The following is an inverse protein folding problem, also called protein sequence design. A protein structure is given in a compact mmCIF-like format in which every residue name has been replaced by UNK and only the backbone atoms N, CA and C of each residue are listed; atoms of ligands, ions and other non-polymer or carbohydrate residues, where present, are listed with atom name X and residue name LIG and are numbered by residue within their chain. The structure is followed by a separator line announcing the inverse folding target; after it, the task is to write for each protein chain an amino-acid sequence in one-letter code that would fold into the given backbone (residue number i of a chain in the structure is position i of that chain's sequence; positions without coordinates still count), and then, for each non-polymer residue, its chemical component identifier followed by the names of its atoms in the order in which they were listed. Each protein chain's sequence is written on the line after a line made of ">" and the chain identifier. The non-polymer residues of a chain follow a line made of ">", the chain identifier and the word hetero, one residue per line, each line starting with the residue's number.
data_IF_840654793845
#
_entry.id   IF_840654793845
#
_cell.length_a   1.000
_cell.length_b   1.000
_cell.length_c   1.000
_cell.angle_alpha   90.00
_cell.angle_beta   90.00
_cell.angle_gamma   90.00
#
_symmetry.space_group_name_H-M   'P 1'
#
loop_
_entity.id
_entity.type
_entity.pdbx_description
1 polymer ?
#
# COMPACT_ATOMS: atom_id res chain seq x y z
N UNK A 1 18.71 11.41 -6.60
CA UNK A 1 18.57 9.88 -7.16
C UNK A 1 17.26 10.32 -7.52
N UNK A 2 16.65 9.43 -8.59
CA UNK A 2 15.14 9.71 -9.27
C UNK A 2 14.86 8.01 -8.93
N UNK A 3 13.96 7.55 -8.53
CA UNK A 3 13.59 6.28 -8.82
C UNK A 3 12.15 6.41 -9.13
N UNK A 4 11.94 5.65 -10.25
CA UNK A 4 10.46 5.51 -10.90
C UNK A 4 9.29 5.18 -10.20
N UNK A 5 8.36 5.12 -9.53
CA UNK A 5 7.37 4.27 -9.30
C UNK A 5 6.84 3.66 -9.84
N UNK A 6 6.38 2.12 -9.32
CA UNK A 6 6.08 0.84 -10.21
C UNK A 6 7.56 1.10 -11.54
N UNK A 7 8.82 1.35 -11.08
CA UNK A 7 9.56 0.96 -11.83
C UNK A 7 9.56 -0.96 -12.59
N UNK A 8 9.41 -0.92 -13.76
CA UNK A 8 9.26 -2.73 -14.13
C UNK A 8 8.14 -2.40 -15.12
N UNK A 9 7.38 -3.89 -15.26
CA UNK A 9 6.63 -3.43 -17.04
C UNK A 9 5.41 -2.97 -16.80
N UNK A 10 4.57 -1.98 -15.29
CA UNK A 10 3.97 -1.59 -15.67
C UNK A 10 4.65 0.42 -15.81
N UNK A 11 5.72 0.27 -14.90
CA UNK A 11 6.16 1.68 -14.97
C UNK A 11 7.21 1.83 -16.89
N UNK A 12 7.31 0.65 -17.44
CA UNK A 12 7.74 0.62 -18.72
C UNK A 12 6.57 0.94 -19.40
N UNK A 13 5.31 0.52 -19.27
CA UNK A 13 3.96 1.08 -20.14
C UNK A 13 3.86 2.33 -20.23
N UNK A 14 3.74 2.75 -18.94
CA UNK A 14 3.55 4.30 -18.70
C UNK A 14 4.71 5.29 -19.52
N UNK A 15 5.92 4.53 -19.67
CA UNK A 15 6.91 5.01 -20.28
C UNK A 15 7.04 5.38 -21.33
N UNK A 16 6.65 3.93 -21.85
CA UNK A 16 5.94 3.76 -23.70
C UNK A 16 5.23 4.66 -24.26
N UNK A 17 4.01 4.83 -23.70
CA UNK A 17 2.95 5.75 -23.79
C UNK A 17 3.12 7.39 -23.68
N UNK A 18 4.37 7.97 -22.36
CA UNK A 18 4.45 8.94 -22.35
C UNK A 18 5.28 9.87 -23.87
N UNK A 19 6.74 8.40 -23.94
CA UNK A 19 7.52 8.45 -24.90
C UNK A 19 7.11 9.09 -26.21
N UNK A 20 5.63 8.27 -26.72
CA UNK A 20 5.50 8.31 -27.96
C UNK A 20 4.89 9.95 -27.67
N UNK A 21 4.03 10.31 -26.79
CA UNK A 21 3.52 11.77 -25.99
C UNK A 21 4.44 12.87 -26.60
N UNK A 22 5.69 12.49 -25.97
CA UNK A 22 6.32 13.71 -25.71
C UNK A 22 7.49 13.79 -26.98
N UNK A 23 8.23 12.57 -26.99
CA UNK A 23 9.16 12.44 -28.36
C UNK A 23 8.75 12.46 -29.69
N UNK A 24 7.91 11.28 -29.94
CA UNK A 24 7.11 11.57 -30.73
C UNK A 24 6.30 12.44 -31.35
N UNK A 25 4.92 13.23 -30.81
CA UNK A 25 4.00 13.82 -30.83
C UNK A 25 5.21 15.67 -30.76
N UNK A 26 5.83 15.20 -30.09
CA UNK A 26 6.52 16.68 -29.68
C UNK A 26 5.61 17.95 -28.71
N UNK A 27 4.58 16.95 -28.04
CA UNK A 27 3.60 17.43 -27.14
C UNK A 27 4.71 18.32 -26.16
N UNK A 28 4.39 19.65 -25.18
CA UNK A 28 5.34 20.49 -24.42
C UNK A 28 5.18 19.63 -23.18
N UNK A 29 6.02 18.84 -22.02
CA UNK A 29 5.59 18.81 -21.30
C UNK A 29 5.37 20.23 -19.67
N UNK A 30 3.97 20.04 -19.08
CA UNK A 30 3.79 21.12 -18.59
C UNK A 30 4.55 20.57 -17.07
N UNK A 31 5.23 21.43 -16.46
CA UNK A 31 6.35 21.01 -15.23
C UNK A 31 4.91 21.09 -14.43
N UNK A 32 4.53 20.16 -13.40
CA UNK A 32 4.06 21.03 -11.99
C UNK A 32 5.13 20.40 -11.12
N UNK A 33 5.22 21.40 -10.06
CA UNK A 33 6.44 21.82 -8.95
C UNK A 33 5.59 21.12 -7.50
N UNK A 34 4.26 21.46 -7.71
CA UNK A 34 3.85 21.34 -6.05
C UNK A 34 3.21 19.69 -6.46
N UNK A 35 2.89 18.65 -7.20
CA UNK A 35 1.82 17.60 -7.52
C UNK A 35 2.85 16.10 -8.14
N UNK A 36 3.20 15.19 -7.40
CA UNK A 36 3.13 14.15 -8.07
C UNK A 36 1.97 13.80 -8.85
N UNK A 37 1.73 13.29 -10.13
CA UNK A 37 1.01 12.99 -10.97
C UNK A 37 0.92 11.96 -11.18
N UNK A 38 1.69 10.76 -10.13
CA UNK A 38 1.17 9.32 -10.29
C UNK A 38 0.27 9.76 -9.12
N UNK A 39 0.07 10.52 -8.14
CA UNK A 39 -0.95 10.80 -7.29
C UNK A 39 -0.68 9.45 -6.10
N UNK A 40 0.31 9.08 -5.94
CA UNK A 40 0.67 7.80 -4.57
C UNK A 40 0.55 6.56 -5.37
N UNK A 41 0.37 6.29 -6.74
CA UNK A 41 0.25 5.35 -7.88
C UNK A 41 -1.75 5.28 -7.57
N UNK A 42 -2.33 5.28 -7.31
CA UNK A 42 -3.58 5.64 -7.06
C UNK A 42 -4.75 5.89 -8.65
N UNK A 43 -4.43 4.88 -9.34
CA UNK A 43 -4.62 5.51 -10.88
C UNK A 43 -5.14 4.46 -11.29
N UNK A 44 -6.16 3.39 -10.33
CA UNK A 44 -6.93 2.65 -10.41
C UNK A 44 -8.43 2.73 -10.72
N UNK A 45 -8.88 1.38 -10.79
CA UNK A 45 -10.73 1.61 -10.74
C UNK A 45 -10.92 1.99 -9.21
N UNK A 46 -12.19 2.51 -8.52
CA UNK A 46 -12.51 2.64 -7.57
C UNK A 46 -14.32 2.41 -7.30
N UNK A 47 -14.60 1.60 -6.71
CA UNK A 47 -15.75 1.65 -6.09
C UNK A 47 -16.66 1.82 -4.89
N UNK A 48 -18.08 2.25 -5.16
CA UNK A 48 -18.74 3.15 -4.37
C UNK A 48 -19.26 1.99 -3.74
N UNK A 49 -19.81 2.12 -2.22
CA UNK A 49 -20.51 1.44 -1.54
C UNK A 49 -21.58 0.87 -2.09
N UNK A 50 -22.55 1.42 -2.41
CA UNK A 50 -23.45 0.81 -3.34
C UNK A 50 -23.60 -0.17 -4.29
N UNK A 51 -22.40 -0.01 -5.15
CA UNK A 51 -21.80 -0.80 -6.05
C UNK A 51 -21.42 -2.05 -5.59
N UNK A 52 -20.49 -2.33 -4.26
CA UNK A 52 -19.88 -3.09 -3.87
C UNK A 52 -20.72 -3.38 -2.83
N UNK A 53 -22.23 -3.20 -2.38
CA UNK A 53 -23.32 -3.72 -1.83
C UNK A 53 -24.03 -4.48 -2.97
N UNK A 54 -24.38 -3.89 -3.97
CA UNK A 54 -25.06 -5.18 -5.26
C UNK A 54 -23.93 -5.89 -5.44
N UNK A 55 -23.08 -5.83 -5.86
CA UNK A 55 -22.07 -7.27 -5.80
C UNK A 55 -21.84 -7.96 -5.37
N UNK A 56 -21.69 -8.25 -3.63
CA UNK A 56 -22.24 -8.68 -2.68
C UNK A 56 -22.64 -9.78 -2.56
N UNK A 57 -24.37 -8.66 -2.97
CA UNK A 57 -25.67 -9.50 -3.04
C UNK A 57 -25.52 -10.78 -4.03
N UNK A 58 -25.11 -10.38 -5.44
CA UNK A 58 -25.19 -10.93 -6.67
C UNK A 58 -24.44 -12.14 -6.32
N UNK A 59 -23.42 -12.39 -5.55
CA UNK A 59 -22.61 -13.19 -5.21
C UNK A 59 -23.08 -14.19 -4.31
N UNK A 60 -24.29 -13.68 -3.30
CA UNK A 60 -24.23 -14.57 -2.26
C UNK A 60 -23.36 -14.32 -1.12
N UNK A 61 -22.81 -13.22 -1.13
CA UNK A 61 -21.87 -12.86 -0.42
C UNK A 61 -22.51 -12.96 1.72
N UNK A 62 -21.87 -13.37 2.04
CA UNK A 62 -22.60 -12.80 4.05
C UNK A 62 -21.08 -11.82 4.52
N UNK A 63 -22.15 -11.01 4.78
CA UNK A 63 -21.34 -9.74 4.89
C UNK A 63 -22.23 -8.55 5.86
N UNK A 64 -21.49 -7.69 6.51
CA UNK A 64 -22.11 -6.80 7.48
C UNK A 64 -21.33 -5.31 6.97
N UNK A 65 -22.66 -4.89 6.95
CA UNK A 65 -22.37 -3.00 6.80
C UNK A 65 -22.02 -2.76 8.38
N UNK A 66 -20.56 -1.88 8.03
CA UNK A 66 -20.80 -1.05 9.81
C UNK A 66 -20.49 0.53 9.19
N UNK A 67 -20.72 0.87 10.41
CA UNK A 67 -20.25 2.96 10.33
C UNK A 67 -18.37 2.36 10.22
N UNK A 68 -17.88 3.86 9.79
CA UNK A 68 -16.50 3.80 9.72
C UNK A 68 -15.88 4.15 10.80
N UNK A 69 -16.76 4.32 12.48
CA UNK A 69 -15.71 3.88 13.44
C UNK A 69 -15.99 2.50 13.69
N UNK A 70 -16.90 1.93 13.84
CA UNK A 70 -17.27 0.72 14.12
C UNK A 70 -15.59 -0.37 13.20
N UNK A 71 -15.91 -0.27 11.50
CA UNK A 71 -15.17 -1.25 11.43
C UNK A 71 -13.60 -0.53 11.75
N UNK A 72 -13.22 0.84 12.03
CA UNK A 72 -12.48 0.97 12.40
C UNK A 72 -11.63 0.18 13.52
N UNK A 73 -12.47 0.45 14.62
CA UNK A 73 -12.50 -0.60 15.49
C UNK A 73 -12.61 -1.72 15.68
N UNK A 74 -13.23 -2.53 14.87
CA UNK A 74 -13.06 -4.26 14.41
C UNK A 74 -12.10 -4.31 13.95
N UNK A 75 -11.49 -3.77 13.22
CA UNK A 75 -10.21 -3.97 12.09
C UNK A 75 -8.83 -4.08 13.49
N UNK A 76 -9.20 -2.72 14.16
CA UNK A 76 -8.16 -2.56 15.05
C UNK A 76 -7.59 -3.87 15.86
N UNK A 77 -8.80 -4.24 16.82
CA UNK A 77 -9.37 -5.24 17.41
C UNK A 77 -8.88 -6.50 17.02
N UNK A 78 -9.25 -6.99 15.54
CA UNK A 78 -8.35 -8.14 14.88
C UNK A 78 -7.08 -8.00 15.10
N UNK A 79 -6.53 -6.68 14.88
CA UNK A 79 -5.15 -6.88 14.13
C UNK A 79 -3.87 -7.22 15.95
N UNK A 80 -4.67 -6.64 16.81
CA UNK A 80 -4.00 -6.59 18.06
C UNK A 80 -4.66 -7.88 18.25
N UNK A 81 -5.58 -9.04 17.84
CA UNK A 81 -5.58 -10.16 18.12
C UNK A 81 -4.74 -11.28 16.90
N UNK A 82 -3.90 -10.40 16.64
CA UNK A 82 -2.53 -11.21 15.53
C UNK A 82 -3.62 -11.81 14.33
N UNK A 83 -4.95 -11.28 13.70
CA UNK A 83 -5.19 -11.77 12.79
C UNK A 83 -4.57 -10.75 11.49
N UNK A 84 -4.72 -11.90 10.00
CA UNK A 84 -4.63 -10.93 9.08
C UNK A 84 -5.73 -10.14 8.14
N UNK A 85 -5.74 -9.20 7.86
CA UNK A 85 -6.91 -8.62 7.47
C UNK A 85 -6.23 -8.27 6.17
N UNK A 86 -7.34 -8.60 5.32
CA UNK A 86 -7.73 -8.10 3.92
C UNK A 86 -8.31 -6.66 3.82
N UNK A 87 -7.59 -5.32 3.45
CA UNK A 87 -8.19 -3.99 3.09
C UNK A 87 -7.88 -3.77 1.97
N UNK A 88 -9.31 -3.20 1.44
CA UNK A 88 -10.01 -2.39 0.69
C UNK A 88 -10.41 -1.20 0.86
N UNK A 89 -9.97 -0.19 0.31
CA UNK A 89 -10.28 1.47 0.14
C UNK A 89 -9.55 1.95 -1.48
N UNK A 90 -10.63 2.88 -1.21
CA UNK A 90 -10.71 3.94 -2.20
C UNK A 90 -10.05 3.33 -3.87
N UNK A 91 -9.52 4.28 -4.66
CA UNK A 91 -8.71 3.77 -6.23
C UNK A 91 -7.97 2.38 -5.88
N UNK A 92 -7.78 1.91 -6.71
CA UNK A 92 -6.84 0.88 -6.36
C UNK A 92 -5.18 1.18 -7.46
N UNK A 93 -4.55 0.22 -6.69
CA UNK A 93 -2.93 1.10 -7.11
C UNK A 93 -2.64 0.69 -8.07
N UNK A 94 -1.83 1.36 -9.29
CA UNK A 94 -1.02 1.04 -10.74
C UNK A 94 0.20 0.71 -10.36
N UNK A 95 0.40 -1.02 -10.38
CA UNK A 95 2.28 -1.39 -10.69
C UNK A 95 1.75 -2.68 -9.13
N UNK A 96 2.74 -3.45 -9.30
CA UNK A 96 3.25 -4.17 -8.62
C UNK A 96 2.84 -4.51 -7.15
N UNK A 97 2.87 -3.18 -6.07
CA UNK A 97 2.57 -3.42 -4.70
C UNK A 97 1.36 -2.41 -4.43
N UNK A 98 1.39 -3.32 -3.18
CA UNK A 98 0.15 -2.70 -2.67
C UNK A 98 0.63 -1.37 -1.15
N UNK A 99 0.32 -0.27 -1.73
CA UNK A 99 0.47 0.83 -1.32
C UNK A 99 -0.80 1.53 -0.07
N UNK A 100 -1.62 0.37 0.65
CA UNK A 100 -3.09 0.91 1.23
C UNK A 100 -4.29 0.59 0.69
N UNK A 101 -4.25 0.19 -0.07
CA UNK A 101 -5.57 0.22 -1.06
C UNK A 101 -6.09 -0.97 -1.12
N UNK A 102 -5.11 -2.14 -1.44
CA UNK A 102 -5.74 -3.19 -1.44
C UNK A 102 -4.81 -3.87 -1.10
N UNK A 103 -4.45 -3.97 0.20
CA UNK A 103 -3.45 -4.50 0.94
C UNK A 103 -3.96 -5.36 1.77
N UNK A 104 -2.64 -6.69 2.58
CA UNK A 104 -3.13 -7.08 3.40
C UNK A 104 -2.33 -6.33 4.73
N UNK A 105 -2.93 -6.34 5.79
CA UNK A 105 -2.79 -5.72 7.33
C UNK A 105 -2.39 -6.47 7.94
N UNK A 106 -1.74 -6.53 9.02
CA UNK A 106 -1.20 -7.55 9.91
C UNK A 106 -0.41 -6.68 11.15
N UNK A 107 -0.28 -7.13 12.56
CA UNK A 107 0.27 -6.12 13.66
C UNK A 107 1.89 -6.51 13.22
N UNK A 108 2.30 -5.50 13.27
CA UNK A 108 4.38 -5.08 13.33
C UNK A 108 4.90 -5.26 14.13
N UNK A 109 3.74 -5.82 16.14
CA UNK A 109 4.68 -5.79 16.83
C UNK A 109 4.68 -7.54 17.38
N UNK A 110 4.32 -8.26 16.62
CA UNK A 110 4.08 -9.99 16.68
C UNK A 110 5.13 -10.90 16.17
N UNK A 111 6.05 -11.02 17.00
CA UNK A 111 7.34 -11.97 16.05
C UNK A 111 6.87 -12.86 15.50
N UNK A 112 5.72 -13.49 15.06
CA UNK A 112 5.31 -14.48 14.39
C UNK A 112 4.60 -14.05 12.96
N UNK A 113 4.56 -12.86 13.20
CA UNK A 113 3.45 -12.22 12.00
C UNK A 113 4.40 -12.74 11.17
N UNK A 114 5.12 -12.09 10.62
CA UNK A 114 6.13 -12.35 9.25
C UNK A 114 5.76 -13.93 8.43
N UNK A 115 6.48 -14.54 9.70
CA UNK A 115 6.91 -15.96 9.42
C UNK A 115 5.03 -16.47 8.70
N UNK A 116 4.25 -16.40 9.28
CA UNK A 116 2.70 -16.73 9.14
C UNK A 116 2.23 -16.18 8.04
N UNK A 117 2.35 -14.97 7.88
CA UNK A 117 1.52 -14.12 6.50
C UNK A 117 2.68 -14.76 4.94
N UNK A 118 3.94 -14.75 5.39
CA UNK A 118 4.66 -15.51 3.73
C UNK A 118 3.96 -16.73 3.50
N UNK A 119 4.33 -17.49 5.16
CA UNK A 119 3.96 -18.86 4.73
C UNK A 119 2.62 -19.03 4.58
N UNK A 120 1.27 -18.70 4.82
CA UNK A 120 -0.06 -19.19 4.90
C UNK A 120 -1.19 -18.22 3.83
N UNK A 121 0.01 -16.92 3.85
CA UNK A 121 -1.40 -16.10 2.87
C UNK A 121 0.10 -16.28 1.53
N UNK A 122 0.90 -15.90 1.53
CA UNK A 122 1.78 -15.39 0.30
C UNK A 122 2.43 -16.72 -0.04
N UNK A 123 2.45 -17.59 0.31
CA UNK A 123 3.02 -18.80 -0.30
C UNK A 123 4.59 -18.46 -0.46
N UNK A 124 5.12 -18.18 0.04
CA UNK A 124 6.30 -17.56 -0.03
C UNK A 124 7.52 -17.76 1.12
N UNK A 125 8.89 -17.53 0.71
CA UNK A 125 9.46 -17.82 1.82
C UNK A 125 9.57 -16.86 3.11
N UNK A 126 9.72 -17.73 4.06
CA UNK A 126 9.38 -17.00 5.82
C UNK A 126 10.78 -15.23 5.79
N UNK A 127 11.30 -15.28 4.76
CA UNK A 127 12.18 -14.55 5.74
C UNK A 127 11.67 -12.72 4.63
N UNK A 128 11.12 -12.91 3.69
CA UNK A 128 10.57 -11.78 3.05
C UNK A 128 10.12 -11.27 3.81
N UNK A 129 11.09 -9.53 3.91
CA UNK A 129 10.17 -8.73 4.44
C UNK A 129 8.53 -7.97 4.60
N UNK A 130 8.26 -7.68 4.69
CA UNK A 130 6.82 -6.64 4.53
C UNK A 130 7.00 -4.93 4.83
N UNK A 131 6.38 -4.19 4.16
CA UNK A 131 6.63 -2.68 4.49
C UNK A 131 5.88 -2.56 6.14
N UNK A 132 6.71 -1.29 6.61
CA UNK A 132 5.93 -1.03 7.72
C UNK A 132 4.70 0.26 7.25
N UNK A 133 3.20 0.27 7.53
CA UNK A 133 2.64 1.11 7.40
C UNK A 133 3.24 2.61 8.79
N UNK A 134 3.07 3.67 8.80
CA UNK A 134 3.35 4.79 9.75
C UNK A 134 2.59 5.86 9.52
N UNK A 135 2.49 6.63 10.62
CA UNK A 135 1.39 8.29 10.38
C UNK A 135 2.94 9.46 9.56
N UNK A 136 3.01 10.02 8.96
CA UNK A 136 3.91 10.86 8.47
C UNK A 136 4.26 11.58 9.53
N UNK A 137 3.76 12.41 10.84
CA UNK A 137 3.98 12.57 11.79
C UNK A 137 5.22 12.21 12.53
N UNK A 138 5.17 10.55 12.61
CA UNK A 138 5.92 9.47 13.24
C UNK A 138 6.78 9.34 13.10
N UNK A 139 7.07 8.99 11.28
CA UNK A 139 8.14 8.82 10.25
C UNK A 139 9.46 8.72 10.90
N UNK A 140 9.70 10.57 11.10
CA UNK A 140 11.23 10.76 12.14
C UNK A 140 11.25 9.87 13.55
N UNK A 141 10.17 9.85 14.35
CA UNK A 141 10.14 9.03 15.96
C UNK A 141 10.72 7.57 15.63
N UNK A 142 10.55 6.97 14.36
CA UNK A 142 10.81 5.46 14.09
C UNK A 142 11.66 4.92 13.38
N UNK A 143 12.00 6.05 12.55
CA UNK A 143 12.97 6.00 11.04
C UNK A 143 13.91 6.89 11.18
N UNK A 144 15.02 6.59 10.86
CA UNK A 144 16.15 7.37 10.23
C UNK A 144 16.25 7.88 9.10
N UNK A 145 14.27 8.60 9.03
CA UNK A 145 14.10 8.93 7.61
C UNK A 145 12.81 10.36 7.95
N UNK A 146 12.79 11.57 7.28
CA UNK A 146 12.09 12.47 7.62
C UNK A 146 11.01 13.14 6.45
N UNK A 147 11.16 11.81 5.65
CA UNK A 147 10.63 12.24 4.17
C UNK A 147 9.42 11.39 3.72
N UNK A 148 8.76 11.96 2.66
CA UNK A 148 7.88 10.45 2.05
C UNK A 148 7.91 9.75 1.59
N UNK A 149 7.43 8.79 1.95
CA UNK A 149 7.82 7.57 0.60
C UNK A 149 6.55 6.49 0.48
N UNK A 150 5.92 7.12 -1.05
CA UNK A 150 4.33 6.61 -0.82
C UNK A 150 4.13 5.56 -1.79
N UNK A 151 5.77 4.93 -2.69
CA UNK A 151 5.87 4.16 -2.94
C UNK A 151 6.62 3.09 -2.99
N UNK A 152 7.22 3.15 -1.80
CA UNK A 152 7.65 1.58 -1.21
C UNK A 152 9.31 1.87 -2.14
N UNK A 153 9.43 2.32 -2.13
CA UNK A 153 10.85 2.71 -3.42
C UNK A 153 12.40 2.89 -2.19
N UNK A 154 11.99 3.59 -1.04
CA UNK A 154 12.96 3.93 -0.14
C UNK A 154 13.29 2.51 1.41
N UNK A 155 14.17 2.64 1.25
CA UNK A 155 14.98 1.87 2.58
C UNK A 155 15.33 3.09 3.62
N UNK A 156 14.78 2.84 5.03
CA UNK A 156 15.37 3.47 6.22
C UNK A 156 15.56 2.11 7.37
N UNK A 157 16.47 2.83 8.53
CA UNK A 157 16.79 1.95 9.65
C UNK A 157 15.43 2.05 10.57
N UNK A 158 15.31 1.75 11.65
CA UNK A 158 14.51 1.73 12.66
C UNK A 158 15.47 2.78 13.39
N UNK A 159 15.06 3.35 14.49
CA UNK A 159 15.65 4.12 15.05
C UNK A 159 16.21 3.09 16.29
N UNK A 160 17.71 3.39 16.84
CA UNK A 160 18.08 2.13 17.94
C UNK A 160 17.19 2.19 19.02
N UNK A 161 16.77 3.09 19.30
CA UNK A 161 15.86 3.27 20.97
C UNK A 161 14.41 2.35 20.49
N UNK A 162 13.71 2.73 19.15
CA UNK A 162 12.56 1.85 18.84
C UNK A 162 12.84 0.05 18.41
N UNK A 163 13.89 -0.12 18.41
CA UNK A 163 14.40 -1.63 18.22
C UNK A 163 13.58 -2.47 19.62
N UNK A 164 13.31 -3.48 19.32
CA UNK A 164 12.99 -4.53 19.87
C UNK A 164 13.77 -6.02 19.43
N UNK A 165 14.49 -6.89 20.10
CA UNK A 165 14.72 -8.08 20.00
C UNK A 165 13.53 -8.70 19.61
N UNK A 166 14.09 -9.40 18.18
CA UNK A 166 13.34 -10.61 17.29
C UNK A 166 14.24 -11.93 17.99
N UNK A 167 13.36 -12.47 19.01
CA UNK A 167 13.54 -13.72 19.28
C UNK A 167 13.06 -15.08 18.42
#
# INVERSE_FOLDING_TARGET
>A
IWIQPAAGDAGGAVGAALAIWYLHYKNKRKKNHMFDKMKGAYLGPKYEDKEIEVQLNQCGAVYKKLSKNRLLEEVATALVNEKAIGWMQGNMEFGPRALGNRSILANPLSPLMQKQLNLKVKYRESFRPFAPSVLREDVEEWFEHDDDSPYMLLVAYVKKNKRRTMT
#
